data_IF_065952107078
#
_entry.id   IF_065952107078
#
_cell.length_a   1.000
_cell.length_b   1.000
_cell.length_c   1.000
_cell.angle_alpha   90.00
_cell.angle_beta   90.00
_cell.angle_gamma   90.00
#
_symmetry.space_group_name_H-M   'P 1'
#
loop_
_entity.id
_entity.type
_entity.pdbx_description
1 polymer ?
#
# COMPACT_ATOMS: atom_id res chain seq x y z
N UNK A 1 2.64 -4.99 -26.33
CA UNK A 1 3.05 -6.26 -25.61
C UNK A 1 2.97 -5.91 -23.99
N UNK A 2 2.16 -6.36 -23.18
CA UNK A 2 2.07 -6.08 -21.76
C UNK A 2 3.48 -6.54 -21.12
N UNK A 3 4.31 -6.03 -20.27
CA UNK A 3 4.99 -6.83 -19.61
C UNK A 3 4.58 -8.13 -18.72
N UNK A 4 5.14 -8.81 -18.72
CA UNK A 4 4.89 -10.00 -18.09
C UNK A 4 4.89 -9.95 -16.18
N UNK A 5 5.75 -8.88 -15.80
CA UNK A 5 5.85 -8.03 -14.72
C UNK A 5 4.46 -7.41 -14.27
N UNK A 6 4.04 -6.41 -15.59
CA UNK A 6 2.83 -5.63 -15.39
C UNK A 6 1.46 -6.34 -14.67
N UNK A 7 1.54 -7.67 -15.84
CA UNK A 7 0.14 -8.33 -15.95
C UNK A 7 -0.03 -9.50 -14.47
N UNK A 8 1.31 -9.66 -13.89
CA UNK A 8 1.49 -10.21 -12.56
C UNK A 8 1.31 -9.09 -11.29
N UNK A 9 1.48 -8.16 -11.68
CA UNK A 9 1.01 -7.08 -10.74
C UNK A 9 -0.27 -6.39 -10.26
N UNK A 10 -0.98 -6.35 -11.38
CA UNK A 10 -2.14 -6.26 -11.80
C UNK A 10 -3.00 -7.30 -10.97
N UNK A 11 -2.75 -8.78 -11.06
CA UNK A 11 -3.35 -9.83 -10.76
C UNK A 11 -2.88 -10.20 -9.03
N UNK A 12 -2.07 -9.52 -8.53
CA UNK A 12 -2.10 -9.59 -7.30
C UNK A 12 -2.27 -8.40 -6.62
N UNK A 13 -2.38 -6.98 -7.68
CA UNK A 13 -3.19 -5.95 -7.22
C UNK A 13 -5.02 -6.74 -7.05
N UNK A 14 -5.34 -7.46 -7.73
CA UNK A 14 -7.25 -7.08 -7.66
C UNK A 14 -6.99 -8.55 -6.74
N UNK A 15 -6.40 -9.49 -6.51
CA UNK A 15 -6.80 -10.18 -5.31
C UNK A 15 -6.47 -9.68 -3.89
N UNK A 16 -5.64 -8.44 -4.01
CA UNK A 16 -5.51 -7.56 -2.52
C UNK A 16 -7.17 -6.62 -2.62
N UNK A 17 -7.47 -6.07 -3.11
CA UNK A 17 -8.84 -5.59 -3.91
C UNK A 17 -9.70 -6.54 -3.30
N UNK A 18 -9.92 -7.93 -3.46
CA UNK A 18 -10.62 -8.70 -3.20
C UNK A 18 -10.68 -8.85 -0.97
N UNK A 19 -9.44 -8.78 -0.49
CA UNK A 19 -9.35 -9.16 0.69
C UNK A 19 -9.80 -8.26 1.23
N UNK A 20 -9.50 -6.35 0.97
CA UNK A 20 -9.64 -5.59 1.24
C UNK A 20 -11.52 -5.33 1.37
N UNK A 21 -12.38 -5.72 0.51
CA UNK A 21 -13.38 -5.71 0.17
C UNK A 21 -13.98 -6.75 1.74
N UNK A 22 -13.07 -7.74 1.88
CA UNK A 22 -13.10 -8.75 3.10
C UNK A 22 -13.25 -8.56 3.71
N UNK A 23 -12.53 -7.83 4.19
CA UNK A 23 -11.57 -6.73 5.51
C UNK A 23 -12.89 -6.14 6.05
N UNK A 24 -13.07 -4.98 5.18
CA UNK A 24 -14.33 -4.18 5.46
C UNK A 24 -15.86 -4.90 5.32
N UNK A 25 -15.84 -5.91 5.02
CA UNK A 25 -17.26 -6.54 5.43
C UNK A 25 -16.94 -7.37 6.63
N UNK A 26 -16.09 -7.89 7.08
CA UNK A 26 -15.74 -8.34 8.63
C UNK A 26 -15.59 -7.26 9.48
N UNK A 27 -14.84 -6.09 9.55
CA UNK A 27 -15.76 -4.84 10.21
C UNK A 27 -17.27 -4.24 10.09
N UNK A 28 -17.65 -4.50 9.08
CA UNK A 28 -18.37 -4.21 9.51
C UNK A 28 -19.84 -4.90 10.10
N UNK A 29 -19.33 -6.94 10.60
CA UNK A 29 -19.84 -7.77 11.29
C UNK A 29 -19.39 -7.39 12.72
N UNK A 30 -18.51 -6.57 13.22
CA UNK A 30 -17.62 -6.60 14.37
C UNK A 30 -16.59 -7.70 13.92
N UNK A 31 -16.21 -8.25 13.57
CA UNK A 31 -15.25 -9.47 13.39
C UNK A 31 -14.12 -8.78 13.04
N UNK A 32 -13.57 -8.13 14.03
CA UNK A 32 -12.19 -7.42 14.21
C UNK A 32 -11.03 -8.14 13.76
N UNK A 33 -11.09 -9.57 14.28
CA UNK A 33 -9.76 -10.69 14.05
C UNK A 33 -9.85 -10.85 12.32
N UNK A 34 -10.86 -11.07 11.90
CA UNK A 34 -11.00 -11.87 10.56
C UNK A 34 -10.99 -10.40 9.82
N UNK A 35 -10.95 -9.25 10.10
CA UNK A 35 -10.80 -7.96 9.27
C UNK A 35 -9.35 -7.42 9.03
N UNK A 36 -8.52 -7.90 10.20
CA UNK A 36 -6.98 -7.36 11.05
C UNK A 36 -6.15 -9.02 9.78
N UNK A 37 -6.72 -9.87 9.93
CA UNK A 37 -6.32 -11.03 9.04
C UNK A 37 -6.43 -10.52 7.76
N UNK A 38 -7.59 -10.45 7.02
CA UNK A 38 -7.86 -10.22 5.87
C UNK A 38 -6.74 -8.80 5.02
N UNK A 39 -7.02 -7.68 6.09
CA UNK A 39 -5.93 -6.76 5.64
C UNK A 39 -4.23 -6.80 6.02
N UNK A 40 -4.07 -7.79 6.96
CA UNK A 40 -2.59 -8.16 6.86
C UNK A 40 -2.68 -9.06 5.29
N UNK A 41 -3.29 -9.52 4.62
CA UNK A 41 -2.78 -10.82 3.53
C UNK A 41 -3.17 -9.53 2.69
N UNK A 42 -4.07 -8.56 2.32
CA UNK A 42 -3.89 -7.84 1.15
C UNK A 42 -2.90 -7.06 1.57
N UNK A 43 -2.46 -6.39 2.29
CA UNK A 43 -0.96 -5.81 2.41
C UNK A 43 0.18 -6.59 1.72
N UNK A 44 0.27 -7.58 2.20
CA UNK A 44 1.37 -8.68 1.83
C UNK A 44 0.99 -8.90 0.02
N UNK A 45 -0.19 -8.64 -0.67
CA UNK A 45 -0.19 -8.92 -1.84
C UNK A 45 0.23 -7.60 -2.53
N UNK A 46 -0.49 -6.58 -2.06
CA UNK A 46 -0.03 -5.34 -2.29
C UNK A 46 1.51 -4.79 -2.44
N UNK A 47 2.18 -4.75 -1.71
CA UNK A 47 3.59 -4.89 -1.58
C UNK A 47 4.29 -6.11 -2.80
N UNK A 48 3.82 -6.96 -2.86
CA UNK A 48 5.00 -7.98 -3.72
C UNK A 48 4.06 -7.35 -5.08
N UNK A 49 3.06 -6.83 -5.35
CA UNK A 49 2.76 -6.35 -6.59
C UNK A 49 3.55 -4.96 -6.59
N UNK A 50 3.77 -4.25 -5.92
CA UNK A 50 4.63 -2.63 -5.76
C UNK A 50 5.87 -3.27 -6.46
N UNK A 51 6.86 -4.27 -5.60
CA UNK A 51 7.94 -4.48 -5.79
C UNK A 51 7.99 -5.13 -7.10
N UNK A 52 7.53 -5.94 -7.89
CA UNK A 52 7.66 -6.26 -9.05
C UNK A 52 8.24 -5.42 -10.33
N UNK A 53 6.96 -4.10 -9.81
CA UNK A 53 7.11 -3.37 -11.00
C UNK A 53 8.00 -1.93 -10.42
N UNK A 54 8.40 -1.67 -9.08
CA UNK A 54 9.29 -0.91 -8.53
C UNK A 54 10.85 -0.58 -9.49
N UNK A 55 11.32 -1.36 -10.31
CA UNK A 55 12.39 -0.94 -10.35
C UNK A 55 12.01 0.08 -12.04
N UNK A 56 10.77 -0.12 -12.47
CA UNK A 56 10.53 0.38 -13.66
C UNK A 56 9.32 1.78 -13.49
N UNK A 57 10.44 2.92 -14.18
CA UNK A 57 9.69 4.02 -13.79
C UNK A 57 8.62 4.50 -14.78
N UNK A 58 9.02 3.71 -15.45
CA UNK A 58 8.11 3.82 -16.73
C UNK A 58 6.41 3.34 -17.31
N UNK A 59 6.54 2.63 -15.79
CA UNK A 59 5.08 2.08 -15.29
C UNK A 59 4.38 3.00 -14.77
N UNK A 60 4.36 4.34 -14.78
CA UNK A 60 3.72 5.20 -14.14
C UNK A 60 2.63 5.59 -14.81
N UNK A 61 1.63 5.49 -14.16
CA UNK A 61 1.14 6.37 -12.72
C UNK A 61 1.01 4.17 -11.66
N UNK A 62 0.72 3.72 -12.55
CA UNK A 62 0.38 2.41 -12.00
C UNK A 62 1.33 2.18 -10.68
N UNK A 63 2.53 1.94 -10.94
CA UNK A 63 3.84 2.15 -10.10
C UNK A 63 3.61 2.83 -8.69
N UNK A 64 3.21 4.33 -8.74
CA UNK A 64 3.04 4.75 -7.83
C UNK A 64 1.98 4.26 -6.79
N UNK A 65 0.82 4.09 -7.75
CA UNK A 65 -0.60 3.63 -7.24
C UNK A 65 -0.42 2.23 -6.45
N UNK A 66 0.55 1.28 -7.00
CA UNK A 66 0.51 0.18 -6.24
C UNK A 66 1.21 0.43 -4.54
N UNK A 67 2.07 1.57 -4.72
CA UNK A 67 2.77 1.72 -3.15
C UNK A 67 2.03 2.61 -2.71
N UNK A 68 1.32 2.94 -3.05
CA UNK A 68 0.29 4.37 -2.52
C UNK A 68 -0.35 3.23 -1.69
N UNK A 69 -1.04 2.39 -2.04
CA UNK A 69 -2.32 1.34 -1.89
C UNK A 69 -1.62 0.15 -0.91
N UNK A 70 -0.28 -0.04 -0.98
CA UNK A 70 0.41 -0.79 -0.01
C UNK A 70 1.25 -0.49 1.04
N UNK A 71 1.30 0.82 0.92
CA UNK A 71 1.38 1.91 2.16
C UNK A 71 0.48 2.30 3.44
N UNK A 72 -1.14 2.62 2.60
CA UNK A 72 -2.10 2.62 3.58
C UNK A 72 -2.62 1.45 3.89
N UNK A 73 -2.48 0.00 3.87
CA UNK A 73 -2.86 -1.06 3.99
C UNK A 73 -1.63 -1.06 5.25
N UNK A 74 0.13 -0.99 5.07
CA UNK A 74 0.67 -0.79 6.18
C UNK A 74 0.06 -0.60 7.13
N UNK A 75 -0.33 0.75 7.00
CA UNK A 75 -0.32 1.67 7.92
C UNK A 75 -1.97 1.15 8.71
N UNK A 76 -2.23 0.51 8.08
CA UNK A 76 -3.74 -0.18 8.30
C UNK A 76 -3.27 -0.88 9.58
N UNK A 77 -2.38 -2.03 8.94
CA UNK A 77 -1.34 -3.42 10.05
C UNK A 77 -0.79 -2.71 10.91
N UNK A 78 -0.38 -1.37 10.93
CA UNK A 78 0.65 -1.09 11.91
C UNK A 78 1.82 -1.05 11.75
N UNK A 79 2.44 -1.28 10.57
CA UNK A 79 3.71 -2.02 10.40
C UNK A 79 4.14 -0.25 9.56
N UNK A 80 4.53 1.20 10.56
CA UNK A 80 5.06 2.30 10.00
C UNK A 80 6.34 1.96 9.19
N UNK A 81 6.91 1.42 10.12
CA UNK A 81 8.10 1.20 8.92
C UNK A 81 8.14 0.84 7.58
N UNK A 82 7.54 -0.18 7.37
CA UNK A 82 7.18 -0.50 5.95
C UNK A 82 6.31 0.21 5.17
N UNK A 83 5.29 1.01 5.73
CA UNK A 83 4.88 1.90 4.93
C UNK A 83 5.63 3.24 4.41
N UNK A 84 6.52 3.66 5.73
CA UNK A 84 7.46 4.76 5.40
C UNK A 84 8.72 4.59 4.06
N UNK A 85 8.94 3.18 4.27
CA UNK A 85 9.61 2.41 2.75
C UNK A 85 8.99 2.67 1.51
N UNK A 86 7.30 2.08 1.37
CA UNK A 86 6.98 2.20 0.52
C UNK A 86 6.66 3.40 -0.16
N UNK A 87 6.48 4.45 1.16
CA UNK A 87 6.05 5.92 0.37
C UNK A 87 7.73 6.55 -0.26
N UNK A 88 8.52 6.42 0.63
CA UNK A 88 10.33 6.63 -0.35
C UNK A 88 10.21 5.87 -1.34
N UNK A 89 10.02 4.59 -1.86
CA UNK A 89 10.53 4.63 -3.13
C UNK A 89 9.40 5.12 -4.31
N UNK A 90 7.82 4.70 -3.63
CA UNK A 90 6.81 6.23 -4.77
C UNK A 90 7.25 7.11 -4.82
N UNK A 91 7.62 8.17 -3.97
CA UNK A 91 8.41 9.34 -4.20
C UNK A 91 9.80 9.64 -4.57
N UNK A 92 10.54 8.63 -5.02
CA UNK A 92 11.88 8.22 -5.10
C UNK A 92 11.67 7.75 -6.97
N UNK A 93 10.58 8.04 -7.78
CA UNK A 93 10.47 7.63 -8.91
C UNK A 93 9.32 9.00 -9.28
N UNK A 94 8.58 8.90 -10.43
CA UNK A 94 7.94 10.07 -11.48
C UNK A 94 6.51 10.06 -10.84
N UNK A 95 5.65 9.74 -10.14
CA UNK A 95 4.44 9.90 -9.01
C UNK A 95 3.86 11.28 -9.86
N UNK A 96 2.93 10.31 -10.39
CA UNK A 96 1.70 12.17 -10.57
C UNK A 96 2.05 13.00 -9.35
N UNK A 97 1.40 14.30 -9.32
CA UNK A 97 1.34 15.41 -8.38
C UNK A 97 0.38 14.95 -7.15
N UNK A 98 -0.77 14.36 -8.16
CA UNK A 98 -1.62 14.49 -6.73
C UNK A 98 -1.68 12.98 -6.50
N UNK A 99 -1.03 12.16 -6.98
CA UNK A 99 -0.24 10.72 -5.95
C UNK A 99 0.75 10.61 -4.80
N UNK A 100 1.69 12.10 -5.23
CA UNK A 100 2.85 12.25 -4.53
C UNK A 100 2.05 13.01 -3.00
N UNK A 101 0.99 14.05 -3.28
CA UNK A 101 0.57 14.66 -2.31
C UNK A 101 -0.01 13.81 -1.08
N UNK A 102 -1.06 12.62 -1.70
CA UNK A 102 -1.69 11.65 -0.91
C UNK A 102 -0.51 10.89 -0.12
N UNK A 103 0.71 10.39 -0.63
CA UNK A 103 1.95 9.98 -0.14
C UNK A 103 2.37 10.96 1.37
N UNK A 104 2.23 11.81 0.86
CA UNK A 104 3.46 12.98 1.86
C UNK A 104 1.80 13.18 2.74
N UNK A 105 1.07 13.52 2.69
CA UNK A 105 -0.04 13.14 3.39
C UNK A 105 -0.47 11.87 4.42
N UNK A 106 -0.16 10.82 4.33
CA UNK A 106 0.13 10.04 4.70
C UNK A 106 1.22 9.63 5.94
N UNK A 107 2.50 10.47 4.99
CA UNK A 107 3.34 10.27 6.37
C UNK A 107 3.15 11.29 7.43
N UNK A 108 2.63 12.80 6.62
CA UNK A 108 2.10 13.67 7.79
C UNK A 108 1.00 13.34 8.52
N UNK A 109 0.06 12.77 8.05
CA UNK A 109 -0.93 12.52 9.42
C UNK A 109 -1.32 10.80 9.56
N UNK A 110 -0.64 10.40 9.40
CA UNK A 110 -0.63 8.56 9.72
C UNK A 110 0.54 8.15 10.59
N UNK A 111 1.53 8.66 9.78
CA UNK A 111 3.42 7.89 10.32
C UNK A 111 3.50 8.94 11.18
N UNK A 112 3.91 9.94 11.05
CA UNK A 112 4.78 10.97 11.77
C UNK A 112 4.48 10.96 13.40
N UNK A 113 2.94 11.22 13.32
CA UNK A 113 2.52 11.56 14.77
C UNK A 113 2.45 10.34 15.71
N UNK A 114 1.93 9.02 15.03
CA UNK A 114 2.58 7.74 16.27
C UNK A 114 4.12 7.60 16.16
N UNK A 115 5.43 8.12 15.49
CA UNK A 115 6.09 7.54 16.00
C UNK A 115 6.86 8.78 17.30
N UNK A 116 6.08 10.21 16.95
CA UNK A 116 6.35 10.91 18.21
C UNK A 116 5.70 10.64 19.48
N UNK A 117 4.88 9.92 19.47
CA UNK A 117 4.30 9.32 20.57
C UNK A 117 5.62 8.02 21.23
N UNK A 118 6.01 7.44 20.13
CA UNK A 118 6.92 6.05 20.36
C UNK A 118 8.63 6.90 20.66
N UNK A 119 8.57 8.01 20.73
CA UNK A 119 10.10 8.63 21.44
C UNK A 119 10.27 9.64 22.78
N UNK A 120 8.93 9.20 22.99
CA UNK A 120 8.82 10.03 24.22
C UNK A 120 8.36 9.32 25.52
#
# INVERSE_FOLDING_TARGET
>A
METPLLSESTHLHQEAMELVEQAALARRQGNLAAAQAFTKAAFKKEQAAADLIAPNLDLEPSRSVLHRSAATLAVECAELRAAERLIGRALAGNPPAEIAEELRDLLLTEIYPQRQLLSA
#
